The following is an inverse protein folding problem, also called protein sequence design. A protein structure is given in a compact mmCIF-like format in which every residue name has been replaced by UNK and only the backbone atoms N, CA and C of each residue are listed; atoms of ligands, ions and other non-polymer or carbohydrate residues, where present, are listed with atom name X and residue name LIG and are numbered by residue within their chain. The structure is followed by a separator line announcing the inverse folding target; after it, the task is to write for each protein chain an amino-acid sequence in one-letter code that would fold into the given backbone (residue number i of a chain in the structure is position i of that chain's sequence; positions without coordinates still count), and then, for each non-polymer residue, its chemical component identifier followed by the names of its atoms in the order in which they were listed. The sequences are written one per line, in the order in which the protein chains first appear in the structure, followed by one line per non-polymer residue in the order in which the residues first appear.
data_IF_842477827435
#
_entry.id   IF_842477827435
#
_cell.length_a   1.000
_cell.length_b   1.000
_cell.length_c   1.000
_cell.angle_alpha   90.00
_cell.angle_beta   90.00
_cell.angle_gamma   90.00
#
_symmetry.space_group_name_H-M   'P 1'
#
loop_
_entity.id
_entity.type
_entity.pdbx_description
1 polymer ?
#
# COMPACT_ATOMS: atom_id res chain seq x y z
N UNK A 1 -47.06 28.25 -49.03
CA UNK A 1 -46.21 27.16 -48.31
C UNK A 1 -45.92 27.16 -47.13
N UNK A 2 -46.47 26.34 -46.15
CA UNK A 2 -46.53 26.42 -44.21
C UNK A 2 -45.31 25.67 -44.09
N UNK A 3 -44.02 25.93 -43.51
CA UNK A 3 -43.87 25.29 -42.53
C UNK A 3 -44.12 23.62 -41.81
N UNK A 4 -43.15 22.89 -42.14
CA UNK A 4 -43.05 21.52 -41.42
C UNK A 4 -41.84 21.79 -40.08
N UNK A 5 -42.69 21.21 -39.20
CA UNK A 5 -42.02 21.64 -38.18
C UNK A 5 -41.20 20.21 -37.55
N UNK A 6 -40.31 20.41 -36.77
CA UNK A 6 -39.98 19.38 -35.66
C UNK A 6 -40.18 17.29 -35.83
N UNK A 7 -38.71 17.10 -35.36
CA UNK A 7 -37.99 16.00 -34.41
C UNK A 7 -37.34 15.00 -34.91
N UNK A 8 -36.19 15.77 -34.21
CA UNK A 8 -35.01 14.55 -33.79
C UNK A 8 -34.67 14.54 -32.10
N UNK A 9 -35.30 13.88 -31.28
CA UNK A 9 -35.19 14.70 -30.01
C UNK A 9 -33.51 14.00 -29.41
N UNK A 10 -33.24 15.05 -28.24
CA UNK A 10 -31.60 14.84 -28.21
C UNK A 10 -31.43 13.68 -27.40
N UNK A 11 -30.40 13.13 -27.26
CA UNK A 11 -29.67 11.92 -27.03
C UNK A 11 -28.28 12.28 -26.58
N UNK A 12 -28.04 12.92 -25.88
CA UNK A 12 -26.37 12.95 -25.04
C UNK A 12 -26.60 13.44 -23.80
N UNK A 13 -27.55 12.74 -23.05
CA UNK A 13 -27.45 13.28 -21.50
C UNK A 13 -26.97 12.07 -20.95
N UNK A 14 -25.61 11.88 -21.16
CA UNK A 14 -24.41 10.94 -20.02
C UNK A 14 -23.44 12.14 -19.62
N UNK A 15 -23.71 13.01 -18.53
CA UNK A 15 -22.81 13.47 -17.64
C UNK A 15 -22.68 12.48 -16.68
N UNK A 16 -21.45 11.86 -17.11
CA UNK A 16 -21.00 11.05 -16.14
C UNK A 16 -21.08 11.91 -14.15
N UNK A 17 -21.70 11.02 -13.62
CA UNK A 17 -21.49 11.37 -12.03
C UNK A 17 -20.34 10.89 -11.60
N UNK A 18 -19.52 11.58 -11.56
CA UNK A 18 -17.98 11.84 -11.22
C UNK A 18 -18.40 11.91 -10.08
N UNK A 19 -18.95 11.04 -8.83
CA UNK A 19 -18.61 11.57 -7.18
C UNK A 19 -17.58 11.52 -7.08
N UNK A 20 -17.34 12.76 -5.92
CA UNK A 20 -16.41 13.41 -5.51
C UNK A 20 -15.70 11.94 -4.89
N UNK A 21 -14.40 11.58 -5.32
CA UNK A 21 -13.72 10.50 -4.88
C UNK A 21 -13.07 11.12 -3.15
N UNK A 22 -13.78 10.93 -2.44
CA UNK A 22 -12.90 11.34 -1.12
C UNK A 22 -11.94 10.74 -0.61
N UNK A 23 -11.14 12.02 -0.44
CA UNK A 23 -9.66 11.62 -0.39
C UNK A 23 -9.78 10.89 1.10
N UNK A 24 -9.76 9.87 1.02
CA UNK A 24 -9.63 9.31 2.35
C UNK A 24 -8.27 9.19 2.67
N UNK A 25 -7.92 9.89 3.83
CA UNK A 25 -6.28 10.30 5.01
C UNK A 25 -6.04 8.46 4.45
N UNK A 26 -4.65 8.62 4.26
CA UNK A 26 -4.04 7.59 3.63
C UNK A 26 -3.58 6.77 5.03
N UNK A 27 -4.44 5.92 5.83
CA UNK A 27 -4.47 5.56 7.00
C UNK A 27 -4.28 4.34 6.57
N UNK A 28 -2.76 3.21 7.13
CA UNK A 28 -2.34 2.40 6.93
C UNK A 28 -2.63 1.46 8.55
N UNK A 29 -2.85 0.08 7.97
CA UNK A 29 -2.87 -0.73 8.94
C UNK A 29 -1.49 -1.38 9.12
N UNK A 30 -1.16 -1.91 9.98
CA UNK A 30 -0.17 -3.09 10.19
C UNK A 30 -0.08 -4.16 9.50
N UNK A 31 0.96 -4.43 8.26
CA UNK A 31 0.82 -5.40 7.67
C UNK A 31 1.13 -6.90 8.58
N UNK A 32 1.67 -6.98 9.79
CA UNK A 32 1.82 -8.05 10.57
C UNK A 32 0.88 -7.98 11.59
N UNK A 33 0.61 -9.30 12.52
CA UNK A 33 -0.02 -9.24 13.54
C UNK A 33 0.81 -10.54 14.49
N UNK A 34 0.94 -9.98 15.93
CA UNK A 34 0.38 -9.00 16.35
C UNK A 34 1.66 -7.71 16.07
N UNK A 35 1.28 -6.26 16.30
CA UNK A 35 2.12 -5.35 16.03
C UNK A 35 3.81 -5.68 15.65
N UNK A 36 4.45 -5.83 15.21
CA UNK A 36 5.93 -5.79 14.52
C UNK A 36 6.21 -4.53 15.55
N UNK A 37 8.11 -5.36 15.98
CA UNK A 37 9.22 -4.75 16.21
C UNK A 37 9.37 -4.34 14.47
N UNK A 38 10.22 -2.87 14.84
CA UNK A 38 10.62 -2.02 13.55
C UNK A 38 12.29 -2.51 13.64
N UNK A 39 12.52 -3.47 13.35
CA UNK A 39 13.79 -3.85 13.15
C UNK A 39 15.54 -2.76 12.04
N UNK A 40 14.49 -2.43 11.35
CA UNK A 40 15.34 -0.99 10.29
C UNK A 40 14.03 0.00 9.65
N UNK A 41 14.34 1.31 9.80
CA UNK A 41 13.92 2.23 9.88
C UNK A 41 13.97 3.02 8.56
N UNK A 42 12.96 3.92 7.97
CA UNK A 42 12.92 4.25 6.44
C UNK A 42 14.40 5.02 6.05
N UNK A 43 15.00 4.97 5.35
CA UNK A 43 15.79 6.09 5.45
C UNK A 43 16.44 6.20 3.48
N UNK A 44 15.42 6.47 2.54
CA UNK A 44 15.62 6.83 1.37
C UNK A 44 16.33 8.13 1.23
N UNK A 45 17.79 7.58 0.24
CA UNK A 45 18.52 8.72 -0.37
C UNK A 45 17.75 9.59 -1.44
N UNK A 46 18.25 10.62 -1.64
CA UNK A 46 17.64 12.23 -2.00
C UNK A 46 17.55 11.21 -4.11
N UNK A 47 18.23 10.37 -4.49
CA UNK A 47 18.28 9.72 -5.68
C UNK A 47 17.91 8.47 -5.61
N UNK A 48 16.72 7.93 -6.74
CA UNK A 48 15.58 6.78 -6.90
C UNK A 48 16.54 5.54 -7.12
N UNK A 49 17.86 5.66 -7.33
CA UNK A 49 18.95 4.34 -7.89
C UNK A 49 20.33 4.85 -6.73
N UNK A 50 20.33 5.61 -5.51
CA UNK A 50 21.51 5.66 -4.62
C UNK A 50 21.05 4.74 -3.94
N UNK A 51 22.29 4.29 -2.71
CA UNK A 51 22.09 3.28 -1.82
C UNK A 51 20.40 4.13 -0.69
N UNK A 52 20.08 3.08 -0.30
CA UNK A 52 19.26 3.57 0.91
C UNK A 52 18.11 2.47 1.35
N UNK A 53 17.60 2.71 2.78
CA UNK A 53 16.56 1.78 2.58
C UNK A 53 14.84 2.43 2.41
N UNK A 54 14.32 1.95 1.55
CA UNK A 54 13.12 2.60 0.57
C UNK A 54 11.81 2.00 1.55
N UNK A 55 11.80 1.64 2.67
CA UNK A 55 10.39 1.07 3.61
C UNK A 55 10.91 0.63 4.70
N UNK A 56 10.32 0.06 5.59
CA UNK A 56 10.65 -0.97 6.74
C UNK A 56 10.81 -1.87 7.01
N UNK A 57 11.95 -2.94 7.78
CA UNK A 57 11.77 -4.08 8.02
C UNK A 57 11.63 -4.33 9.43
N UNK A 58 10.48 -5.08 9.24
CA UNK A 58 9.31 -5.96 10.35
C UNK A 58 9.77 -6.93 10.93
N UNK A 59 9.99 -7.26 12.25
CA UNK A 59 10.36 -8.51 12.92
C UNK A 59 9.27 -9.48 12.45
N UNK A 60 9.06 -10.62 11.68
CA UNK A 60 8.04 -11.44 11.78
C UNK A 60 8.64 -13.31 11.87
N UNK A 61 7.78 -13.99 11.58
CA UNK A 61 7.96 -15.18 11.47
C UNK A 61 8.25 -15.92 10.14
N UNK A 62 8.79 -16.82 9.72
CA UNK A 62 8.78 -17.43 7.94
C UNK A 62 7.34 -18.26 8.42
N UNK A 63 6.32 -18.38 7.36
CA UNK A 63 5.08 -18.46 7.38
C UNK A 63 3.87 -17.50 8.07
N UNK A 64 4.05 -16.35 8.18
CA UNK A 64 3.32 -15.29 9.44
C UNK A 64 2.65 -14.99 8.20
N UNK A 65 1.20 -14.86 8.48
CA UNK A 65 0.24 -13.95 7.13
C UNK A 65 0.80 -12.50 7.14
N UNK A 66 0.63 -12.07 5.65
CA UNK A 66 1.10 -10.56 5.80
C UNK A 66 -0.35 -10.30 4.87
N UNK A 67 -0.60 -9.13 5.70
CA UNK A 67 -2.20 -8.40 5.72
C UNK A 67 -1.72 -7.65 4.85
N UNK A 68 -3.05 -6.67 3.84
CA UNK A 68 -2.70 -5.83 3.22
C UNK A 68 -3.02 -4.47 3.85
N UNK A 69 -2.07 -3.34 3.63
CA UNK A 69 -1.90 -2.24 5.01
C UNK A 69 -3.25 -1.41 4.56
N UNK A 70 -3.91 -1.24 3.71
CA UNK A 70 -5.32 -0.54 3.34
C UNK A 70 -5.50 -1.92 1.98
N UNK A 71 -7.19 -1.46 2.01
CA UNK A 71 -7.87 -1.79 0.51
C UNK A 71 -7.48 -1.30 -0.64
N UNK A 72 -7.35 -2.04 -2.44
CA UNK A 72 -6.41 -1.92 -2.88
C UNK A 72 -6.79 -2.27 -4.04
N UNK A 73 -5.47 -2.59 -5.45
CA UNK A 73 -5.76 -3.69 -6.36
C UNK A 73 -4.36 -4.07 -6.27
N UNK A 74 -3.89 -5.49 -6.41
CA UNK A 74 -2.55 -6.18 -6.37
C UNK A 74 -2.23 -5.67 -7.98
N UNK A 75 -0.85 -5.18 -8.11
CA UNK A 75 -0.61 -4.75 -9.19
C UNK A 75 0.63 -5.42 -9.49
N UNK A 76 1.55 -6.48 -8.50
CA UNK A 76 2.23 -6.64 -8.82
C UNK A 76 2.32 -8.62 -7.85
N UNK A 77 2.53 -9.30 -7.98
CA UNK A 77 2.29 -10.78 -7.47
C UNK A 77 3.34 -12.16 -8.00
N UNK A 78 4.74 -11.59 -7.71
CA UNK A 78 5.25 -12.70 -8.26
C UNK A 78 7.08 -12.70 -7.65
N UNK A 79 7.63 -12.90 -8.37
CA UNK A 79 9.42 -13.29 -7.99
C UNK A 79 10.23 -11.77 -9.25
N UNK A 80 10.48 -11.36 -7.84
CA UNK A 80 11.38 -9.69 -8.24
C UNK A 80 12.79 -9.66 -8.40
N UNK A 81 13.94 -10.02 -8.54
CA UNK A 81 15.53 -9.89 -8.51
C UNK A 81 15.22 -10.95 -7.78
N UNK A 82 15.18 -12.43 -7.91
CA UNK A 82 14.91 -13.33 -7.18
C UNK A 82 14.03 -12.98 -5.60
N UNK A 83 13.54 -12.47 -5.23
CA UNK A 83 12.61 -12.46 -3.76
C UNK A 83 10.86 -11.78 -4.65
N UNK A 84 10.16 -13.19 -3.62
CA UNK A 84 8.85 -12.88 -3.99
C UNK A 84 8.27 -11.35 -3.50
N UNK A 85 7.27 -10.84 -4.55
CA UNK A 85 7.46 -9.42 -3.72
C UNK A 85 5.73 -9.28 -4.26
N UNK A 86 4.87 -8.93 -3.15
CA UNK A 86 3.15 -8.79 -3.73
C UNK A 86 3.29 -6.77 -3.63
N UNK A 87 2.79 -6.30 -4.63
CA UNK A 87 2.55 -4.44 -4.41
C UNK A 87 0.90 -3.89 -4.61
N UNK A 88 0.50 -3.10 -4.18
CA UNK A 88 -0.89 -2.92 -4.26
C UNK A 88 -0.90 -1.53 -3.99
N UNK A 89 -1.62 -1.10 -5.09
CA UNK A 89 -1.98 0.01 -5.74
C UNK A 89 -3.49 0.52 -5.08
N UNK A 90 -3.25 1.49 -4.08
CA UNK A 90 -4.50 1.87 -3.34
C UNK A 90 -5.58 3.34 -3.93
N UNK A 91 -6.71 3.67 -3.53
CA UNK A 91 -6.94 4.79 -4.27
C UNK A 91 -6.01 6.18 -3.63
N UNK A 92 -5.91 6.95 -4.23
CA UNK A 92 -5.25 8.72 -3.74
C UNK A 92 -3.65 8.58 -4.33
N UNK A 93 -3.16 6.53 -5.20
CA UNK A 93 -2.07 7.28 -5.97
C UNK A 93 -0.56 6.46 -4.79
N UNK A 94 -1.00 6.10 -3.61
CA UNK A 94 -0.09 5.32 -2.93
C UNK A 94 -0.37 3.85 -3.25
N UNK A 95 0.88 3.39 -3.30
CA UNK A 95 1.42 2.10 -3.53
C UNK A 95 2.81 1.69 -2.05
N UNK A 96 2.10 0.52 -1.75
CA UNK A 96 2.72 -0.37 -0.79
C UNK A 96 2.94 -1.79 -1.63
N UNK A 97 4.41 -1.82 -1.21
CA UNK A 97 5.20 -3.28 -1.52
C UNK A 97 5.41 -4.39 -0.36
N UNK A 98 5.48 -5.29 -0.51
CA UNK A 98 5.84 -6.65 0.52
C UNK A 98 7.00 -7.50 0.36
N UNK A 99 7.44 -7.92 0.60
CA UNK A 99 8.88 -8.97 0.52
C UNK A 99 9.60 -9.26 1.68
N UNK A 100 9.60 -10.41 1.53
CA UNK A 100 9.73 -11.71 0.92
C UNK A 100 8.54 -12.43 1.07
N UNK A 101 7.51 -12.44 0.28
CA UNK A 101 5.79 -12.34 0.78
C UNK A 101 5.35 -13.41 -0.17
N UNK A 102 5.74 -14.57 0.06
CA UNK A 102 4.94 -15.73 -1.27
C UNK A 102 3.39 -15.47 -1.29
N UNK A 103 3.18 -15.02 -2.25
CA UNK A 103 1.76 -14.37 -2.64
C UNK A 103 0.25 -15.80 -2.65
N UNK A 104 -0.49 -15.46 -1.93
CA UNK A 104 -2.15 -15.90 -1.96
C UNK A 104 -3.19 -15.28 -2.77
N UNK A 105 -2.63 -14.01 -3.53
CA UNK A 105 -3.39 -13.41 -4.30
C UNK A 105 -2.41 -12.86 -5.54
N UNK A 106 -3.45 -12.52 -6.93
CA UNK A 106 -3.01 -12.45 -8.09
C UNK A 106 -3.23 -11.16 -8.53
N UNK A 107 -2.45 -10.81 -9.67
CA UNK A 107 -2.32 -9.22 -10.12
C UNK A 107 -3.87 -9.20 -10.87
N UNK A 108 -4.38 -7.76 -10.58
CA UNK A 108 -5.74 -7.20 -10.70
C UNK A 108 -6.51 -7.68 -9.90
N UNK A 109 -6.35 -8.40 -8.72
CA UNK A 109 -7.48 -9.02 -8.00
C UNK A 109 -7.97 -7.48 -7.02
N UNK A 110 -8.55 -7.13 -6.63
CA UNK A 110 -9.30 -6.35 -5.33
C UNK A 110 -9.12 -7.19 -3.84
N UNK A 111 -8.49 -6.23 -3.08
CA UNK A 111 -8.36 -6.47 -1.82
C UNK A 111 -8.57 -5.61 -0.67
N UNK A 112 -9.22 -5.95 -0.15
CA UNK A 112 -9.96 -5.47 1.11
C UNK A 112 -9.22 -4.57 2.32
N UNK A 113 -8.72 -4.06 3.07
CA UNK A 113 -7.88 -3.91 4.29
C UNK A 113 -8.00 -5.01 5.42
N UNK A 114 -6.21 -5.58 5.68
CA UNK A 114 -6.05 -6.16 6.68
C UNK A 114 -6.68 -7.89 5.90
N UNK A 115 -7.02 -8.11 4.81
CA UNK A 115 -7.15 -9.40 4.18
C UNK A 115 -5.70 -9.90 3.50
N UNK A 116 -5.49 -11.53 4.04
CA UNK A 116 -4.45 -12.17 3.61
C UNK A 116 -4.20 -11.70 2.49
N UNK A 117 -2.98 -11.35 1.92
CA UNK A 117 -1.92 -11.21 0.52
C UNK A 117 -1.14 -12.05 0.42
N UNK A 118 -0.41 -13.20 1.74
CA UNK A 118 0.24 -14.03 1.57
C UNK A 118 1.32 -14.47 2.82
N UNK A 119 2.46 -15.31 3.05
CA UNK A 119 2.75 -15.54 3.68
C UNK A 119 4.38 -15.37 4.10
N UNK A 120 4.46 -14.85 4.75
CA UNK A 120 6.50 -14.45 5.11
C UNK A 120 7.32 -15.28 4.87
N UNK A 121 8.50 -15.25 4.05
CA UNK A 121 9.27 -16.17 3.84
C UNK A 121 10.57 -15.82 4.85
N UNK A 122 10.80 -16.91 5.04
CA UNK A 122 12.63 -16.95 5.60
C UNK A 122 13.62 -15.89 5.44
N UNK A 123 14.02 -15.02 5.58
CA UNK A 123 15.51 -14.43 5.88
C UNK A 123 14.92 -13.08 5.31
N UNK A 124 15.95 -12.40 5.07
CA UNK A 124 15.87 -10.78 4.47
C UNK A 124 17.37 -10.39 4.86
N UNK A 125 17.94 -9.80 3.94
CA UNK A 125 19.62 -9.00 4.54
C UNK A 125 19.32 -8.15 5.42
N UNK A 126 20.31 -8.34 6.32
CA UNK A 126 19.83 -7.24 7.60
C UNK A 126 19.34 -7.62 8.65
N UNK A 127 18.71 -8.43 8.58
CA UNK A 127 17.19 -8.76 9.53
C UNK A 127 17.84 -10.01 10.40
N UNK A 128 17.69 -9.11 12.13
CA UNK A 128 18.48 -10.17 13.29
C UNK A 128 17.13 -10.40 13.60
N UNK A 129 16.01 -11.38 12.80
CA UNK A 129 15.55 -12.54 13.02
C UNK A 129 15.50 -13.14 12.29
N UNK A 130 14.62 -14.51 12.11
CA UNK A 130 14.74 -15.52 10.93
C UNK A 130 13.72 -15.14 9.68
N UNK A 131 13.23 -13.80 9.98
CA UNK A 131 12.01 -13.53 8.91
C UNK A 131 11.93 -11.93 9.21
N UNK A 132 12.32 -11.16 8.52
CA UNK A 132 12.05 -9.62 8.17
C UNK A 132 11.09 -9.13 7.24
N UNK A 133 9.61 -8.88 7.30
CA UNK A 133 8.97 -8.54 6.22
C UNK A 133 9.37 -6.77 5.93
N UNK A 134 10.14 -6.75 4.79
CA UNK A 134 10.43 -5.34 4.00
C UNK A 134 9.37 -4.50 3.52
N UNK A 135 8.82 -3.60 4.27
CA UNK A 135 7.72 -2.55 3.75
C UNK A 135 7.85 -1.36 2.72
N UNK A 136 7.57 -1.48 1.91
CA UNK A 136 7.54 -0.28 1.16
C UNK A 136 6.47 0.36 1.04
N UNK A 137 6.34 2.27 0.73
CA UNK A 137 4.79 2.71 0.53
C UNK A 137 5.87 4.25 -0.47
N UNK A 138 5.25 4.16 -1.88
CA UNK A 138 5.67 5.85 -2.43
C UNK A 138 4.22 6.17 -3.36
N UNK A 139 4.56 7.20 -3.63
CA UNK A 139 3.36 7.94 -4.52
C UNK A 139 3.75 7.57 -5.70
N UNK A 140 2.78 8.00 -6.64
CA UNK A 140 2.98 8.07 -7.83
C UNK A 140 3.19 6.65 -8.99
N UNK A 141 3.81 6.93 -10.20
CA UNK A 141 3.92 5.48 -10.69
C UNK A 141 5.62 5.30 -10.39
N UNK A 142 5.63 4.02 -10.63
CA UNK A 142 7.01 3.52 -10.44
C UNK A 142 8.45 4.26 -10.94
N UNK A 143 8.13 4.96 -12.15
CA UNK A 143 8.96 5.29 -13.11
C UNK A 143 9.34 6.69 -12.24
N UNK A 144 8.71 7.30 -11.93
CA UNK A 144 8.76 8.92 -10.60
C UNK A 144 8.22 8.05 -9.37
N UNK A 145 8.73 6.85 -8.94
CA UNK A 145 8.53 6.67 -7.71
C UNK A 145 8.72 8.05 -6.70
N UNK A 146 8.10 8.69 -5.80
CA UNK A 146 8.27 9.17 -4.25
C UNK A 146 7.85 8.74 -2.90
N UNK A 147 9.42 7.75 -2.72
CA UNK A 147 9.32 6.95 -1.69
C UNK A 147 8.69 7.69 -0.29
N UNK A 148 8.15 7.06 0.15
CA UNK A 148 8.18 7.64 1.65
C UNK A 148 7.91 6.71 3.10
N UNK A 149 7.96 7.32 4.25
CA UNK A 149 8.26 6.32 5.09
C UNK A 149 6.65 6.00 5.90
N UNK A 150 6.41 4.58 5.42
CA UNK A 150 5.16 3.59 5.65
C UNK A 150 4.89 4.32 7.20
N UNK A 151 5.43 4.02 7.98
CA UNK A 151 5.22 4.30 9.61
C UNK A 151 4.35 5.90 9.70
N UNK A 152 4.93 6.55 8.88
CA UNK A 152 4.00 8.18 9.05
C UNK A 152 2.68 8.33 8.68
N UNK A 153 2.61 6.76 8.25
CA UNK A 153 1.10 6.35 7.38
C UNK A 153 0.20 5.36 8.12
N UNK A 154 0.61 4.65 9.24
CA UNK A 154 0.83 4.46 10.08
C UNK A 154 -0.94 4.65 10.95
N UNK A 155 -1.98 4.24 10.91
CA UNK A 155 -2.96 4.63 12.17
C UNK A 155 -2.24 4.50 13.30
N UNK A 156 -1.59 5.35 14.29
CA UNK A 156 -1.54 5.50 15.74
C UNK A 156 -2.44 5.81 16.34
N UNK A 157 -2.84 5.38 17.47
CA UNK A 157 -3.96 5.93 18.56
C UNK A 157 -3.16 7.12 19.11
N UNK A 158 -3.06 8.07 19.43
CA UNK A 158 -1.72 9.10 20.01
C UNK A 158 -2.22 8.64 21.27
N UNK A 159 -0.69 7.67 21.84
CA UNK A 159 -1.72 8.11 23.98
C UNK A 159 -1.38 9.73 23.69
N UNK A 160 -2.28 9.88 25.01
CA UNK A 160 -2.23 11.53 25.94
C UNK A 160 -2.70 10.63 27.28
N UNK A 161 -0.92 11.10 27.54
CA UNK A 161 -0.93 11.52 29.12
C UNK A 161 -1.93 12.55 29.55
N UNK A 162 -2.95 11.89 30.38
CA UNK A 162 -3.68 13.01 31.62
C UNK A 162 -2.68 13.79 32.41
N UNK A 163 -3.24 15.21 32.20
CA UNK A 163 -2.55 16.06 32.86
C UNK A 163 -2.65 15.95 34.77
N UNK A 164 -1.71 15.59 35.26
CA UNK A 164 -1.96 15.25 36.70
C UNK A 164 -2.33 17.08 37.35
N UNK A 165 -3.17 17.19 38.16
CA UNK A 165 -3.49 18.36 38.84
C UNK A 165 -2.11 18.74 39.74
N UNK A 166 -1.75 19.66 39.72
CA UNK A 166 -0.04 20.08 40.51
C UNK A 166 -0.96 20.12 42.05
#
# INVERSE_FOLDING_TARGET
MRLIALACVALVSGLAWAGPVAAEDARLAWPLRPRPEVTRVFDAAESNWAPGHRGVDLAGAPGQRVLAAAAGTVVFAGELAGRPVVSIAHPGGLRTSYEPVRATVVRGQRIDAQAAIGVLEAGHPGCPRSACLHWGAMWGPASRADYVDPLALVVTTPIRLKPTPG
#
